data_IF_932691807240
#
_entry.id   IF_932691807240
#
_cell.length_a   1.000
_cell.length_b   1.000
_cell.length_c   1.000
_cell.angle_alpha   90.00
_cell.angle_beta   90.00
_cell.angle_gamma   90.00
#
_symmetry.space_group_name_H-M   'P 1'
#
loop_
_entity.id
_entity.type
_entity.pdbx_description
1 polymer ?
#
# COMPACT_ATOMS: atom_id res chain seq x y z
N UNK A 1 -14.30 5.79 -2.55
CA UNK A 1 -14.47 6.02 -1.57
C UNK A 1 -15.39 5.79 -0.36
N UNK A 2 -17.20 5.28 -0.48
CA UNK A 2 -17.61 4.43 -0.30
C UNK A 2 -17.54 2.71 -0.13
N UNK A 3 -16.90 2.29 -0.30
CA UNK A 3 -16.89 1.15 -0.49
C UNK A 3 -15.48 0.84 0.44
N UNK A 4 -14.07 1.85 0.61
CA UNK A 4 -13.36 1.60 1.60
C UNK A 4 -13.86 1.98 3.12
N UNK A 5 -14.76 2.98 3.03
CA UNK A 5 -15.57 3.52 4.42
C UNK A 5 -16.73 2.86 5.01
N UNK A 6 -17.24 1.59 3.98
CA UNK A 6 -17.95 0.50 4.32
C UNK A 6 -16.99 -0.72 4.40
N UNK A 7 -16.12 -0.86 4.33
CA UNK A 7 -14.98 -1.90 4.32
C UNK A 7 -14.33 -1.72 6.37
N UNK A 8 -14.31 -0.06 6.25
CA UNK A 8 -13.70 -0.08 7.59
C UNK A 8 -14.80 0.00 8.73
N UNK A 9 -15.43 0.88 8.10
CA UNK A 9 -16.83 0.31 9.34
C UNK A 9 -17.22 -1.24 9.61
N UNK A 10 -17.33 -1.88 9.03
CA UNK A 10 -17.24 -3.44 8.97
C UNK A 10 -16.50 -4.21 9.62
N UNK A 11 -15.49 -3.52 9.77
CA UNK A 11 -14.27 -4.59 10.17
C UNK A 11 -13.54 -3.58 11.62
N UNK A 12 -14.31 -2.55 11.58
CA UNK A 12 -14.24 -1.67 13.06
C UNK A 12 -15.21 -1.47 13.69
N UNK A 13 -16.07 -2.13 14.40
CA UNK A 13 -17.38 -1.31 14.89
C UNK A 13 -17.41 -0.76 16.30
N UNK A 14 -15.91 -1.14 16.72
CA UNK A 14 -16.14 -0.26 18.26
C UNK A 14 -14.99 0.56 18.74
N UNK A 15 -13.82 0.32 17.30
CA UNK A 15 -13.19 1.47 17.53
C UNK A 15 -11.74 0.52 18.61
N UNK A 16 -11.89 -0.42 18.61
CA UNK A 16 -11.00 -1.07 19.78
C UNK A 16 -11.01 -2.48 19.43
N UNK A 17 -9.58 -2.93 18.30
CA UNK A 17 -9.05 -4.50 18.83
C UNK A 17 -7.78 -4.67 17.55
N UNK A 18 -6.79 -4.67 17.84
CA UNK A 18 -5.73 -4.97 17.06
C UNK A 18 -4.64 -5.76 18.33
N UNK A 19 -5.47 -7.09 18.61
CA UNK A 19 -3.83 -8.02 19.47
C UNK A 19 -3.73 -8.81 17.89
N UNK A 20 -3.98 -8.94 16.96
CA UNK A 20 -3.53 -9.31 15.50
C UNK A 20 -2.07 -9.20 15.19
N UNK A 21 -1.33 -9.21 15.55
CA UNK A 21 0.05 -8.38 15.12
C UNK A 21 0.69 -8.73 13.33
N UNK A 22 -0.81 -7.48 13.01
CA UNK A 22 -0.90 -7.04 11.70
C UNK A 22 0.79 -6.55 11.19
N UNK A 23 1.70 -6.51 10.60
CA UNK A 23 2.87 -5.74 10.36
C UNK A 23 2.71 -4.39 10.29
N UNK A 24 2.70 -3.99 11.43
CA UNK A 24 2.15 -2.16 11.77
C UNK A 24 3.41 -1.79 10.96
N UNK A 25 3.39 -1.31 9.20
CA UNK A 25 3.76 -0.42 8.22
C UNK A 25 4.33 0.70 8.83
N UNK A 26 3.94 1.32 10.53
CA UNK A 26 3.95 2.74 10.75
C UNK A 26 4.46 2.85 12.10
N UNK A 27 4.50 1.33 13.18
CA UNK A 27 5.47 1.47 14.49
C UNK A 27 6.38 0.77 14.81
N UNK A 28 7.51 1.60 13.63
CA UNK A 28 8.80 0.50 14.17
C UNK A 28 9.64 1.03 14.88
N UNK A 29 9.28 2.36 15.62
CA UNK A 29 10.21 2.71 16.35
C UNK A 29 9.81 3.00 17.59
N UNK A 30 8.07 3.01 17.46
CA UNK A 30 7.52 3.35 18.46
C UNK A 30 6.21 3.07 18.69
N UNK A 31 5.59 2.43 19.42
CA UNK A 31 4.47 2.20 19.38
C UNK A 31 3.25 2.43 20.48
N UNK A 32 2.52 3.07 20.57
CA UNK A 32 1.77 4.43 21.09
C UNK A 32 1.13 4.05 21.98
N UNK A 33 0.99 4.41 23.54
CA UNK A 33 0.18 3.28 24.58
C UNK A 33 -0.75 4.71 25.15
N UNK A 34 -2.15 4.22 25.38
CA UNK A 34 -3.06 5.91 25.95
C UNK A 34 -2.26 6.26 27.42
N UNK A 35 -1.81 5.50 28.05
CA UNK A 35 -1.36 6.55 29.09
C UNK A 35 -0.40 7.56 29.00
N UNK A 36 0.71 7.92 27.59
CA UNK A 36 1.50 8.41 27.64
C UNK A 36 1.54 9.72 27.42
N UNK A 37 2.30 11.00 27.79
CA UNK A 37 2.43 12.36 27.95
C UNK A 37 1.99 12.54 26.31
N UNK A 38 1.33 13.52 25.94
CA UNK A 38 1.24 14.30 24.73
C UNK A 38 2.36 14.34 23.90
N UNK A 39 3.86 14.77 25.05
CA UNK A 39 4.93 15.40 24.22
C UNK A 39 5.81 13.92 23.64
N UNK A 40 5.53 13.13 24.48
CA UNK A 40 6.37 11.84 24.39
C UNK A 40 5.99 10.94 22.82
N UNK A 41 4.40 11.11 23.17
CA UNK A 41 3.24 10.44 21.78
C UNK A 41 4.02 11.33 20.59
N UNK A 42 4.17 12.78 20.25
CA UNK A 42 4.25 13.87 19.28
C UNK A 42 6.06 13.12 18.65
N UNK A 43 6.68 12.97 19.95
CA UNK A 43 8.14 12.64 19.59
C UNK A 43 8.61 11.36 19.09
N UNK A 44 7.72 10.31 19.65
CA UNK A 44 7.39 8.58 19.10
C UNK A 44 7.15 8.59 17.35
N UNK A 45 5.48 9.73 17.45
CA UNK A 45 4.54 9.53 15.85
C UNK A 45 6.12 10.53 15.27
N UNK A 46 6.54 11.54 15.59
CA UNK A 46 7.60 11.96 14.53
C UNK A 46 8.51 11.52 14.08
N UNK A 47 9.32 10.27 14.58
CA UNK A 47 10.31 9.18 14.69
C UNK A 47 10.10 8.49 13.43
N UNK A 48 8.62 7.76 13.76
CA UNK A 48 7.88 6.42 12.97
C UNK A 48 8.17 7.18 11.77
N UNK A 49 7.04 8.42 12.02
CA UNK A 49 6.45 9.10 10.55
C UNK A 49 8.08 9.23 9.33
N UNK A 50 8.76 9.89 10.14
CA UNK A 50 10.51 9.81 9.27
C UNK A 50 10.92 8.68 9.06
N UNK A 51 10.87 7.66 9.37
CA UNK A 51 11.31 6.21 9.17
C UNK A 51 10.60 6.02 7.96
N UNK A 52 9.35 6.04 8.64
CA UNK A 52 8.48 5.56 7.02
C UNK A 52 8.48 6.10 5.69
N UNK A 53 8.53 7.82 5.81
CA UNK A 53 9.12 8.29 4.70
C UNK A 53 10.11 8.68 3.98
N UNK A 54 11.56 8.32 5.57
CA UNK A 54 12.59 7.62 4.60
C UNK A 54 12.62 6.56 3.84
N UNK A 55 12.27 5.25 3.85
CA UNK A 55 12.30 3.87 3.97
C UNK A 55 11.40 4.30 2.80
N UNK A 56 10.13 4.74 2.24
CA UNK A 56 9.75 5.25 0.64
C UNK A 56 10.22 5.77 -0.30
N UNK A 57 11.26 6.43 0.67
CA UNK A 57 12.12 7.20 -0.58
C UNK A 57 13.26 6.63 -1.02
N UNK A 58 13.95 6.26 0.15
CA UNK A 58 14.79 5.09 -0.52
C UNK A 58 14.48 3.92 -1.72
N UNK A 59 13.05 3.40 -1.56
CA UNK A 59 12.88 2.08 -2.43
C UNK A 59 12.74 2.62 -3.69
N UNK A 60 11.96 4.02 -4.02
CA UNK A 60 11.36 4.86 -4.76
C UNK A 60 12.74 5.23 -5.82
N UNK A 61 13.95 5.95 -5.18
CA UNK A 61 14.91 5.94 -5.37
C UNK A 61 15.53 4.33 -6.25
N UNK A 62 15.94 3.66 -5.60
CA UNK A 62 16.45 2.13 -6.04
C UNK A 62 14.90 1.86 -7.28
N UNK A 63 14.36 1.81 -7.34
CA UNK A 63 13.35 1.93 -8.35
C UNK A 63 13.65 2.79 -9.50
N UNK A 64 14.12 3.88 -9.41
CA UNK A 64 14.58 4.77 -10.63
C UNK A 64 15.65 4.48 -10.50
N UNK A 65 16.84 3.80 -9.95
CA UNK A 65 18.06 3.39 -9.95
C UNK A 65 17.84 2.52 -11.17
N UNK A 66 17.41 1.64 -10.87
CA UNK A 66 17.01 0.30 -11.42
C UNK A 66 16.27 0.39 -13.22
N UNK A 67 15.66 1.52 -13.38
CA UNK A 67 14.49 1.98 -14.40
C UNK A 67 15.99 2.81 -15.20
N UNK A 68 17.12 3.79 -14.77
CA UNK A 68 17.99 4.03 -15.01
C UNK A 68 19.05 3.11 -16.01
N UNK A 69 19.43 1.90 -15.28
CA UNK A 69 20.21 0.99 -15.51
C UNK A 69 19.93 0.08 -16.40
N UNK A 70 18.12 0.46 -17.05
CA UNK A 70 17.58 -0.55 -17.98
C UNK A 70 17.06 -1.65 -17.62
N UNK A 71 17.18 -2.32 -16.31
CA UNK A 71 16.80 -3.53 -15.71
C UNK A 71 15.82 -3.94 -15.74
N UNK A 72 15.20 -3.96 -17.27
CA UNK A 72 13.57 -4.28 -17.54
C UNK A 72 13.12 -5.33 -17.10
N UNK A 73 13.61 -6.44 -16.98
CA UNK A 73 13.23 -8.13 -16.62
C UNK A 73 12.80 -7.34 -15.00
N UNK A 74 13.92 -6.95 -14.71
CA UNK A 74 13.63 -7.20 -13.23
C UNK A 74 12.74 -5.83 -12.39
N UNK A 75 12.50 -4.94 -13.12
CA UNK A 75 11.02 -4.01 -12.74
C UNK A 75 9.77 -4.92 -13.41
N UNK A 76 9.68 -5.65 -14.45
CA UNK A 76 8.72 -6.25 -14.93
C UNK A 76 8.25 -7.92 -13.57
N UNK A 77 9.25 -8.50 -13.44
CA UNK A 77 9.58 -9.15 -11.82
C UNK A 77 8.73 -8.76 -10.71
N UNK A 78 9.32 -7.12 -10.38
CA UNK A 78 9.09 -6.40 -8.91
C UNK A 78 7.30 -6.20 -9.45
N UNK A 79 7.26 -5.74 -10.05
CA UNK A 79 5.80 -5.17 -10.49
C UNK A 79 4.55 -6.29 -10.22
N UNK A 80 5.07 -7.74 -10.88
CA UNK A 80 4.39 -8.56 -10.52
C UNK A 80 3.92 -9.22 -8.89
N UNK A 81 5.57 -9.49 -8.45
CA UNK A 81 5.70 -10.16 -7.06
C UNK A 81 5.12 -8.71 -5.98
N UNK A 82 5.32 -7.77 -6.29
CA UNK A 82 4.20 -6.78 -5.45
C UNK A 82 2.92 -6.43 -5.52
N UNK A 83 2.30 -6.68 -7.08
CA UNK A 83 0.61 -6.49 -6.97
C UNK A 83 0.02 -7.93 -6.39
N UNK A 84 1.21 -9.01 -6.60
CA UNK A 84 0.70 -10.25 -6.05
C UNK A 84 0.62 -10.49 -4.17
N UNK A 85 1.76 -9.71 -3.95
CA UNK A 85 2.21 -9.38 -2.23
C UNK A 85 0.68 -8.71 -1.77
N UNK A 86 0.44 -7.59 -2.39
CA UNK A 86 -0.52 -6.50 -2.05
C UNK A 86 -1.81 -7.77 -1.76
N UNK A 87 -2.49 -8.48 -2.76
CA UNK A 87 -3.53 -9.37 -2.91
C UNK A 87 -3.40 -10.24 -1.88
N UNK A 88 -2.23 -11.16 -2.00
CA UNK A 88 -2.21 -12.29 -1.35
C UNK A 88 -1.72 -12.25 -0.23
N UNK A 89 -1.10 -11.07 0.50
CA UNK A 89 -1.01 -11.00 1.60
C UNK A 89 -1.64 -9.82 1.92
N UNK A 90 -1.72 -9.07 1.61
CA UNK A 90 -2.44 -7.73 2.55
C UNK A 90 -3.94 -8.32 2.14
N UNK A 91 -4.50 -8.51 1.14
CA UNK A 91 -6.00 -8.42 0.79
C UNK A 91 -6.34 -10.21 1.38
N UNK A 92 -5.72 -11.03 1.93
CA UNK A 92 -5.65 -12.11 2.54
C UNK A 92 -6.30 -11.74 4.13
N UNK A 93 -5.28 -11.09 4.41
CA UNK A 93 -5.76 -10.46 6.13
C UNK A 93 -7.10 -9.85 6.13
N UNK A 94 -7.28 -9.13 5.40
CA UNK A 94 -8.68 -8.54 5.13
C UNK A 94 -9.86 -9.45 4.74
N UNK A 95 -9.74 -10.05 4.23
CA UNK A 95 -10.32 -10.94 3.48
C UNK A 95 -10.95 -11.91 4.76
N UNK A 96 -10.00 -12.04 5.61
CA UNK A 96 -10.23 -13.40 6.68
C UNK A 96 -11.07 -12.08 7.65
N UNK A 97 -10.75 -11.32 8.12
CA UNK A 97 -11.37 -9.94 9.19
C UNK A 97 -12.65 -10.07 8.67
N UNK A 98 -13.57 -9.69 7.37
CA UNK A 98 -14.08 -10.08 6.96
C UNK A 98 -15.41 -11.38 6.90
N UNK A 99 -14.59 -12.32 6.84
CA UNK A 99 -15.13 -13.56 6.64
C UNK A 99 -15.63 -14.37 8.30
N UNK A 100 -14.64 -13.68 9.57
CA UNK A 100 -15.00 -13.63 10.83
C UNK A 100 -16.10 -12.64 11.50
N UNK A 101 -16.18 -11.23 10.82
CA UNK A 101 -17.07 -10.30 11.08
C UNK A 101 -18.37 -10.88 10.65
N UNK A 102 -18.82 -11.68 9.38
CA UNK A 102 -19.61 -12.12 9.05
C UNK A 102 -20.21 -13.53 9.49
N UNK A 103 -19.39 -14.12 10.29
CA UNK A 103 -19.84 -15.59 10.75
C UNK A 103 -19.95 -16.26 9.28
N UNK A 104 -18.78 -16.67 8.66
CA UNK A 104 -18.74 -17.13 7.29
C UNK A 104 -18.06 -18.58 7.67
N UNK A 105 -18.31 -19.33 8.01
CA UNK A 105 -17.84 -20.53 7.98
C UNK A 105 -17.14 -20.90 7.04
N UNK A 106 -15.63 -20.94 7.04
CA UNK A 106 -15.09 -21.30 4.95
C UNK A 106 -14.29 -22.06 5.36
N UNK A 107 -14.15 -23.43 4.84
CA UNK A 107 -12.64 -24.27 4.63
C UNK A 107 -11.54 -23.84 4.25
N UNK A 108 -10.59 -23.91 4.72
CA UNK A 108 -8.84 -23.60 4.60
C UNK A 108 -8.83 -23.61 2.79
N UNK A 109 -9.16 -25.05 2.52
CA UNK A 109 -8.99 -25.15 1.17
C UNK A 109 -9.35 -24.25 0.25
N UNK A 110 -10.85 -24.06 0.64
CA UNK A 110 -11.87 -23.14 -0.65
C UNK A 110 -11.44 -21.28 -0.40
N UNK A 111 -11.01 -21.68 1.10
CA UNK A 111 -10.43 -20.35 0.86
C UNK A 111 -8.96 -20.19 0.55
N UNK A 112 -8.13 -20.48 0.40
CA UNK A 112 -6.83 -20.38 0.05
C UNK A 112 -6.81 -20.77 -1.74
N UNK A 113 -8.31 -21.39 -2.64
CA UNK A 113 -7.93 -21.36 -3.75
C UNK A 113 -8.91 -19.82 -3.95
N UNK A 114 -9.47 -19.38 -3.35
CA UNK A 114 -10.41 -17.97 -3.50
C UNK A 114 -9.58 -16.98 -3.81
N UNK A 115 -8.41 -16.92 -2.96
CA UNK A 115 -7.28 -15.71 -2.56
C UNK A 115 -6.27 -16.20 -3.70
N UNK A 116 -6.04 -17.56 -3.67
CA UNK A 116 -5.35 -17.67 -5.25
C UNK A 116 -5.61 -16.89 -6.63
N UNK A 117 -6.48 -17.21 -6.61
CA UNK A 117 -7.47 -16.67 -8.06
C UNK A 117 -7.70 -15.47 -8.11
N UNK A 118 -7.96 -14.94 -6.97
CA UNK A 118 -8.15 -13.30 -7.14
C UNK A 118 -6.84 -12.81 -7.47
N UNK A 119 -5.77 -13.18 -6.28
CA UNK A 119 -4.15 -12.52 -6.29
C UNK A 119 -3.73 -12.37 -7.81
N UNK A 120 -3.77 -14.56 -8.36
CA UNK A 120 -3.20 -14.49 -9.41
C UNK A 120 -3.92 -13.35 -10.67
N UNK A 121 -5.15 -13.04 -10.93
CA UNK A 121 -6.10 -12.87 -11.57
C UNK A 121 -5.95 -11.40 -11.61
N UNK A 122 -6.06 -10.65 -10.11
CA UNK A 122 -5.86 -9.32 -9.87
C UNK A 122 -4.36 -8.85 -10.43
N UNK A 123 -3.32 -9.21 -10.19
CA UNK A 123 -2.09 -9.52 -10.66
C UNK A 123 -1.85 -8.95 -12.29
N UNK A 124 -2.21 -10.22 -12.49
CA UNK A 124 -2.18 -10.44 -14.17
C UNK A 124 -3.03 -9.20 -15.00
N UNK A 125 -4.61 -8.91 -14.50
CA UNK A 125 -4.92 -8.37 -14.99
C UNK A 125 -4.55 -6.47 -14.88
N UNK A 126 -3.79 -6.56 -13.77
CA UNK A 126 -3.60 -4.73 -13.10
C UNK A 126 -2.16 -4.57 -14.32
N UNK A 127 -1.50 -5.48 -14.36
CA UNK A 127 0.37 -4.97 -14.73
C UNK A 127 0.89 -5.84 -16.48
N UNK A 128 0.31 -6.75 -16.63
CA UNK A 128 1.09 -7.80 -17.60
C UNK A 128 -0.22 -8.17 -18.95
N UNK A 129 -1.70 -7.97 -18.68
CA UNK A 129 -2.88 -8.64 -19.44
C UNK A 129 -3.66 -6.97 -19.90
N UNK A 130 -3.75 -6.99 -21.25
CA UNK A 130 -4.59 -6.01 -21.45
C UNK A 130 -6.38 -6.47 -20.93
N UNK A 131 -6.95 -6.55 -19.89
CA UNK A 131 -7.89 -6.60 -19.66
C UNK A 131 -9.22 -5.21 -19.50
N UNK A 132 -10.26 -5.69 -19.67
CA UNK A 132 -11.45 -4.56 -19.84
C UNK A 132 -11.32 -3.59 -18.33
N UNK A 133 -11.32 -2.30 -19.27
CA UNK A 133 -11.20 -1.37 -18.38
C UNK A 133 -11.83 -1.27 -17.03
N UNK A 134 -13.33 -1.64 -16.74
CA UNK A 134 -14.14 -2.36 -15.97
C UNK A 134 -13.20 -2.78 -14.67
N UNK A 135 -12.50 -3.95 -15.21
CA UNK A 135 -11.96 -5.12 -13.99
C UNK A 135 -11.06 -4.91 -13.98
N UNK A 136 -10.06 -3.87 -14.72
CA UNK A 136 -8.82 -3.48 -14.05
C UNK A 136 -9.08 -2.41 -13.11
N UNK A 137 -9.71 -1.34 -13.44
CA UNK A 137 -10.62 -0.01 -12.31
C UNK A 137 -10.82 -0.54 -11.39
N UNK A 138 -11.10 -1.86 -11.17
CA UNK A 138 -12.24 -2.95 -9.98
C UNK A 138 -11.36 -3.28 -9.18
N UNK A 139 -9.87 -4.10 -9.68
CA UNK A 139 -9.10 -4.38 -9.04
C UNK A 139 -7.65 -3.10 -8.40
N UNK A 140 -7.84 -1.79 -9.36
CA UNK A 140 -7.00 -0.37 -8.76
C UNK A 140 -7.81 -0.12 -7.59
N UNK A 141 -9.23 -0.18 -7.50
CA UNK A 141 -10.01 0.36 -6.42
C UNK A 141 -10.03 -0.42 -5.32
N UNK A 142 -9.56 -2.29 -5.31
CA UNK A 142 -9.40 -3.08 -4.20
C UNK A 142 -8.09 -2.66 -3.51
N UNK A 143 -7.27 -2.59 -4.54
CA UNK A 143 -5.48 -2.13 -3.98
C UNK A 143 -5.41 -0.98 -3.43
N UNK A 144 -6.18 0.50 -3.26
CA UNK A 144 -6.62 1.29 -2.91
C UNK A 144 -7.57 1.39 -1.46
N UNK A 145 -8.63 0.64 -1.79
CA UNK A 145 -9.15 0.40 -0.33
C UNK A 145 -8.58 -0.38 0.84
N UNK A 146 -7.78 -1.75 0.06
CA UNK A 146 -6.58 -2.48 1.00
C UNK A 146 -5.65 -1.87 1.76
N UNK A 147 -5.06 -1.20 0.91
CA UNK A 147 -3.98 -0.16 1.71
C UNK A 147 -4.21 0.72 2.37
N UNK A 148 -5.71 1.42 2.33
CA UNK A 148 -5.81 2.38 2.80
C UNK A 148 -6.40 1.85 4.43
N UNK A 149 -6.96 0.82 4.09
CA UNK A 149 -7.80 -0.07 5.55
C UNK A 149 -6.20 -0.39 6.75
N UNK A 150 -4.97 -0.73 5.64
CA UNK A 150 -3.79 -0.87 7.01
C UNK A 150 -3.02 0.77 7.30
N UNK A 151 -3.51 1.83 6.48
CA UNK A 151 -3.16 3.24 7.33
C UNK A 151 -3.85 3.37 8.46
N UNK A 152 -5.91 3.25 8.08
CA UNK A 152 -6.55 3.25 9.18
C UNK A 152 -5.57 2.64 10.75
N UNK A 153 -4.87 1.78 10.92
CA UNK A 153 -4.82 0.97 11.73
C UNK A 153 -3.24 1.66 12.43
N UNK A 154 -2.73 2.50 11.62
CA UNK A 154 -1.82 3.60 12.42
C UNK A 154 -2.33 4.49 13.56
N UNK A 155 -1.79 4.95 14.69
CA UNK A 155 -2.34 5.75 15.50
C UNK A 155 -2.24 7.08 14.99
N UNK A 156 -3.33 7.76 15.78
CA UNK A 156 -3.44 9.19 15.08
C UNK A 156 -2.48 10.26 14.83
N UNK A 157 -1.44 10.29 16.19
CA UNK A 157 -0.45 11.42 16.11
C UNK A 157 0.80 11.46 14.69
N UNK A 158 0.70 9.21 14.79
CA UNK A 158 1.41 8.99 13.78
C UNK A 158 0.93 9.35 12.51
N UNK A 159 -0.12 9.40 12.04
CA UNK A 159 -0.97 9.32 11.31
C UNK A 159 -1.21 11.27 10.54
N UNK A 160 -1.25 11.68 11.35
CA UNK A 160 -1.29 13.46 11.12
C UNK A 160 0.51 13.55 10.65
N UNK A 161 1.44 13.13 11.26
CA UNK A 161 2.80 13.51 11.21
C UNK A 161 3.00 13.15 9.58
N UNK A 162 2.74 11.60 9.28
CA UNK A 162 2.53 11.15 7.97
C UNK A 162 2.43 11.67 7.04
N UNK A 163 1.04 12.21 6.92
CA UNK A 163 0.29 13.26 6.20
C UNK A 163 1.01 14.11 5.99
N UNK A 164 1.49 15.39 6.57
CA UNK A 164 2.24 16.40 6.94
C UNK A 164 3.49 16.12 6.11
N UNK A 165 4.47 14.58 6.43
CA UNK A 165 5.64 14.22 5.59
C UNK A 165 5.31 14.22 4.34
N UNK A 166 4.86 13.43 3.92
CA UNK A 166 3.96 12.93 2.75
C UNK A 166 4.25 14.43 1.59
N UNK A 167 3.03 15.04 2.47
CA UNK A 167 2.83 16.08 1.50
C UNK A 167 4.32 17.21 1.61
N UNK A 168 5.34 17.38 2.37
CA UNK A 168 6.46 17.83 2.20
C UNK A 168 7.16 16.98 1.27
N UNK A 169 7.16 15.51 1.23
CA UNK A 169 8.61 15.03 0.19
C UNK A 169 7.55 15.37 -0.99
N UNK A 170 5.94 15.18 -1.55
CA UNK A 170 5.52 15.66 -2.79
C UNK A 170 6.49 16.61 -3.52
N UNK A 171 5.77 17.65 -2.57
CA UNK A 171 5.84 19.39 -2.73
C UNK A 171 7.87 19.26 -3.03
N UNK A 172 8.73 18.36 -2.38
CA UNK A 172 10.22 18.87 -2.53
C UNK A 172 10.44 17.89 -4.16
N UNK A 173 9.68 16.85 -3.90
CA UNK A 173 10.17 16.44 -5.43
C UNK A 173 9.82 16.79 -6.45
N UNK A 174 8.72 17.99 -6.19
CA UNK A 174 7.84 18.66 -8.00
C UNK A 174 8.95 19.38 -8.10
N UNK A 175 9.28 20.21 -7.25
CA UNK A 175 10.39 21.83 -7.16
C UNK A 175 11.39 21.83 -7.11
N UNK A 176 12.33 20.46 -7.38
CA UNK A 176 13.78 20.27 -7.58
C UNK A 176 13.71 20.36 -9.40
N UNK A 177 14.56 21.28 -9.79
CA UNK A 177 14.50 21.74 -11.31
C UNK A 177 15.51 20.44 -11.88
N UNK A 178 16.23 19.18 -11.38
CA UNK A 178 16.90 18.21 -11.77
C UNK A 178 15.71 16.80 -11.36
N UNK A 179 14.94 16.96 -11.88
CA UNK A 179 13.77 16.45 -11.85
C UNK A 179 14.00 14.65 -12.38
N UNK A 180 14.04 13.86 -11.30
CA UNK A 180 13.78 12.63 -12.28
C UNK A 180 12.83 12.29 -13.03
N UNK A 181 11.67 12.87 -12.90
CA UNK A 181 10.68 12.83 -13.41
C UNK A 181 10.29 13.30 -15.31
N UNK A 182 11.36 14.37 -14.96
CA UNK A 182 11.66 15.20 -16.54
C UNK A 182 12.31 13.92 -17.31
N UNK A 183 13.31 13.66 -16.99
CA UNK A 183 13.71 12.19 -17.45
C UNK A 183 13.02 11.14 -17.97
N UNK A 184 12.12 10.62 -16.62
CA UNK A 184 11.28 9.34 -16.80
C UNK A 184 10.41 10.12 -18.05
N UNK A 185 9.91 11.26 -17.42
CA UNK A 185 8.75 11.75 -19.28
C UNK A 185 9.12 12.02 -20.42
N UNK A 186 10.25 12.46 -20.38
CA UNK A 186 11.19 12.61 -21.76
C UNK A 186 11.06 11.25 -22.52
N UNK A 187 11.82 9.77 -21.27
CA UNK A 187 11.92 8.34 -21.82
C UNK A 187 10.93 8.09 -22.31
N UNK A 188 9.65 8.00 -21.67
CA UNK A 188 7.88 7.53 -22.20
C UNK A 188 7.94 7.96 -23.01
N UNK A 189 8.18 9.52 -23.46
CA UNK A 189 7.78 10.17 -24.78
C UNK A 189 8.82 9.69 -25.82
N UNK A 190 9.96 9.16 -25.28
CA UNK A 190 10.50 8.56 -26.51
C UNK A 190 10.28 7.21 -27.03
N UNK A 191 9.40 6.13 -26.28
CA UNK A 191 9.16 5.02 -26.58
C UNK A 191 8.00 5.35 -27.26
N UNK A 192 7.38 4.37 -28.06
CA UNK A 192 6.35 4.25 -28.67
C UNK A 192 5.42 2.80 -27.56
N UNK A 193 4.38 3.07 -27.63
CA UNK A 193 3.42 2.49 -26.18
C UNK A 193 3.41 1.15 -26.28
N UNK A 194 4.04 0.48 -27.16
CA UNK A 194 3.43 -1.15 -27.37
C UNK A 194 4.58 -2.09 -26.40
N UNK A 195 5.60 -1.57 -25.48
CA UNK A 195 6.23 -2.54 -24.75
C UNK A 195 5.86 -2.06 -23.41
N UNK A 196 4.38 -2.53 -22.52
CA UNK A 196 3.90 -2.27 -21.34
C UNK A 196 2.45 -2.95 -21.67
#
# INVERSE_FOLDING_TARGET
>A
MAFCVFLVRLLTPDGVDSDEAAPSIGTVYYQEQEEDSSSAKFGGALINALIFVAFITVMTFVIFLLFKYHCTKFIWGYMGFAGFSIFAGLGQGVMLQVLQELDIALDWITYTVIVWNFSVVGTLAVFFWEMPISLKQGYLIFIGAITAFYFTRIPEWTTWLLLVMMALYDLAAVLTPVGPLRVLVELAQERPVWLF
#
